data_IF_270878768772
#
_entry.id   IF_270878768772
#
_cell.length_a   1.000
_cell.length_b   1.000
_cell.length_c   1.000
_cell.angle_alpha   90.00
_cell.angle_beta   90.00
_cell.angle_gamma   90.00
#
_symmetry.space_group_name_H-M   'P 1'
#
loop_
_entity.id
_entity.type
_entity.pdbx_description
1 polymer ?
#
# COMPACT_ATOMS: atom_id res chain seq x y z
N UNK A 1 -13.06 19.99 -13.33
CA UNK A 1 -12.18 18.52 -13.45
C UNK A 1 -12.75 17.86 -11.85
N UNK A 2 -12.33 16.27 -11.99
CA UNK A 2 -12.49 15.74 -10.30
C UNK A 2 -11.20 15.50 -10.31
N UNK A 3 -10.78 15.67 -9.08
CA UNK A 3 -9.29 15.58 -8.06
C UNK A 3 -9.35 13.98 -7.59
N UNK A 4 -8.61 13.39 -8.39
CA UNK A 4 -7.97 11.44 -7.54
C UNK A 4 -7.41 11.26 -6.33
N UNK A 5 -7.98 10.93 -5.36
CA UNK A 5 -6.91 10.79 -4.26
C UNK A 5 -6.36 9.60 -4.73
N UNK A 6 -4.89 9.59 -4.12
CA UNK A 6 -4.22 8.76 -4.43
C UNK A 6 -3.07 8.41 -3.36
N UNK A 7 -2.90 7.21 -2.92
CA UNK A 7 -1.73 6.71 -2.17
C UNK A 7 -0.15 6.05 -2.91
N UNK A 8 1.12 6.32 -2.55
CA UNK A 8 1.84 6.25 -3.18
C UNK A 8 2.51 4.81 -3.02
N UNK A 9 2.20 3.55 -3.57
CA UNK A 9 2.96 2.64 -2.83
C UNK A 9 4.45 2.50 -3.20
N UNK A 10 5.05 1.79 -2.04
CA UNK A 10 6.60 2.02 -1.55
C UNK A 10 6.89 0.56 -2.11
N UNK A 11 8.33 0.34 -2.62
CA UNK A 11 9.03 -0.69 -2.79
C UNK A 11 10.01 -1.06 -1.64
N UNK A 12 9.75 -1.99 -0.83
CA UNK A 12 10.51 -2.28 -0.08
C UNK A 12 11.88 -3.21 -0.20
N UNK A 13 12.40 -3.29 -1.44
CA UNK A 13 13.43 -4.34 -1.76
C UNK A 13 13.26 -5.29 -2.47
N UNK A 14 11.86 -5.72 -3.39
CA UNK A 14 11.53 -6.85 -3.80
C UNK A 14 11.27 -6.64 -5.99
N UNK A 15 11.95 -7.34 -5.83
CA UNK A 15 12.53 -7.15 -7.82
C UNK A 15 10.91 -7.49 -8.58
N UNK A 16 10.17 -8.38 -7.96
CA UNK A 16 8.73 -8.62 -8.33
C UNK A 16 7.75 -7.96 -8.12
N UNK A 17 7.60 -6.97 -6.73
CA UNK A 17 7.00 -6.00 -6.75
C UNK A 17 7.27 -4.74 -7.11
N UNK A 18 5.56 -4.24 -7.59
CA UNK A 18 5.31 -2.61 -8.40
C UNK A 18 5.71 -1.79 -6.92
N UNK A 19 6.18 -0.57 -7.37
CA UNK A 19 5.90 0.36 -6.29
C UNK A 19 7.56 1.52 -6.80
N UNK A 20 7.51 2.30 -5.78
CA UNK A 20 8.27 3.67 -5.81
C UNK A 20 9.64 2.80 -5.15
N UNK A 21 10.85 3.01 -5.67
CA UNK A 21 11.93 2.48 -4.75
C UNK A 21 11.98 4.16 -3.24
N UNK A 22 12.65 3.19 -1.98
CA UNK A 22 12.77 4.17 -0.62
C UNK A 22 13.26 5.04 -1.00
N UNK A 23 14.84 4.96 -1.62
CA UNK A 23 15.79 6.09 -2.01
C UNK A 23 15.07 7.07 -3.29
N UNK A 24 13.77 7.18 -3.59
CA UNK A 24 13.69 8.00 -4.76
C UNK A 24 12.18 8.53 -4.34
N UNK A 25 11.60 8.39 -3.39
CA UNK A 25 10.30 8.56 -3.03
C UNK A 25 10.08 10.32 -2.91
N UNK A 26 11.11 10.69 -1.95
CA UNK A 26 11.61 12.08 -1.81
C UNK A 26 11.21 12.95 -2.89
N UNK A 27 12.13 12.55 -4.65
CA UNK A 27 11.80 13.35 -5.66
C UNK A 27 10.69 13.18 -6.20
N UNK A 28 10.14 11.73 -6.18
CA UNK A 28 8.69 11.52 -6.84
C UNK A 28 7.54 12.10 -6.12
N UNK A 29 7.81 12.17 -4.97
CA UNK A 29 6.57 12.94 -3.99
C UNK A 29 6.33 14.22 -4.59
N UNK A 30 8.08 14.88 -4.71
CA UNK A 30 8.11 16.75 -5.09
C UNK A 30 7.77 16.78 -6.47
N UNK A 31 7.57 16.25 -7.38
CA UNK A 31 7.51 15.76 -9.10
C UNK A 31 6.02 15.93 -8.95
N UNK A 32 4.98 15.14 -7.86
CA UNK A 32 3.45 15.03 -7.99
C UNK A 32 3.28 16.45 -8.22
N UNK A 33 3.45 17.83 -7.16
CA UNK A 33 3.11 18.95 -6.98
C UNK A 33 2.40 19.60 -8.34
N UNK A 34 3.45 19.50 -9.25
CA UNK A 34 2.95 19.82 -10.42
C UNK A 34 1.51 19.75 -10.95
N UNK A 35 1.06 18.43 -10.48
CA UNK A 35 -0.24 17.56 -11.19
C UNK A 35 -1.51 18.35 -9.73
N UNK A 36 -2.66 19.12 -10.78
CA UNK A 36 -3.20 19.51 -10.04
C UNK A 36 -5.30 18.39 -9.80
N UNK A 37 -4.85 17.60 -10.56
CA UNK A 37 -6.14 16.68 -10.89
C UNK A 37 -5.65 15.33 -9.81
N UNK A 38 -4.38 15.78 -9.00
CA UNK A 38 -4.04 14.43 -8.20
C UNK A 38 -4.13 15.04 -6.49
N UNK A 39 -4.64 14.16 -5.51
CA UNK A 39 -4.17 14.61 -4.53
C UNK A 39 -3.94 13.23 -3.39
N UNK A 40 -2.34 13.51 -3.12
CA UNK A 40 -1.32 12.50 -2.48
C UNK A 40 -1.93 12.44 -0.99
N UNK A 41 -2.50 11.21 -0.33
CA UNK A 41 -2.83 11.12 0.88
C UNK A 41 -2.32 10.85 1.64
N UNK A 42 -0.83 9.89 1.25
CA UNK A 42 -0.28 8.77 2.05
C UNK A 42 0.65 7.93 1.59
N UNK A 43 1.17 6.80 1.86
CA UNK A 43 2.14 6.06 1.40
C UNK A 43 0.81 4.41 1.71
N UNK A 44 1.54 3.65 0.70
CA UNK A 44 0.85 2.37 0.74
C UNK A 44 1.83 1.42 0.32
N UNK A 45 1.70 0.52 1.25
CA UNK A 45 2.82 -1.01 1.59
C UNK A 45 2.59 -2.45 1.41
N UNK A 46 3.02 -3.21 0.65
CA UNK A 46 3.09 -4.62 1.69
C UNK A 46 4.38 -5.34 0.99
N UNK A 47 5.03 -5.55 2.51
CA UNK A 47 5.66 -6.33 2.93
C UNK A 47 6.13 -7.63 2.42
N UNK A 48 7.12 -8.17 2.02
CA UNK A 48 7.20 -9.78 1.99
C UNK A 48 6.69 -10.68 3.08
N UNK A 49 6.00 -11.62 2.39
CA UNK A 49 5.60 -12.58 3.23
C UNK A 49 6.81 -12.72 4.53
N UNK A 50 6.41 -12.89 5.61
CA UNK A 50 7.37 -13.31 6.35
C UNK A 50 6.73 -14.22 7.69
N UNK A 51 7.54 -14.90 8.59
CA UNK A 51 6.88 -15.63 9.86
C UNK A 51 7.68 -15.00 11.01
N UNK A 52 8.57 -13.77 10.76
CA UNK A 52 9.03 -13.43 12.03
C UNK A 52 8.56 -11.85 12.30
N UNK A 53 7.73 -12.21 13.06
CA UNK A 53 7.22 -10.51 13.60
C UNK A 53 8.20 -9.34 13.39
N UNK A 54 9.07 -9.76 13.89
CA UNK A 54 10.09 -8.63 14.05
C UNK A 54 10.62 -8.45 12.69
N UNK A 55 10.89 -8.53 12.05
CA UNK A 55 11.32 -8.61 10.89
C UNK A 55 9.92 -7.42 10.17
N UNK A 56 8.61 -8.23 10.34
CA UNK A 56 7.63 -7.51 9.56
C UNK A 56 7.46 -5.86 10.53
N UNK A 57 7.35 -5.96 11.58
CA UNK A 57 7.30 -4.64 12.55
C UNK A 57 8.29 -3.75 11.57
N UNK A 58 9.65 -4.36 11.62
CA UNK A 58 10.38 -2.94 10.82
C UNK A 58 10.09 -2.44 9.68
N UNK A 59 9.32 -3.40 8.70
CA UNK A 59 8.99 -3.24 7.16
C UNK A 59 8.08 -1.60 7.55
N UNK A 60 6.89 -2.34 8.37
CA UNK A 60 5.77 -1.30 8.85
C UNK A 60 6.11 0.08 9.38
N UNK A 61 7.26 0.32 10.30
CA UNK A 61 7.69 1.06 11.13
C UNK A 61 8.49 2.28 10.33
N UNK A 62 9.37 1.51 9.41
CA UNK A 62 9.98 1.99 7.92
C UNK A 62 9.25 2.52 7.04
N UNK A 63 8.12 2.41 6.83
CA UNK A 63 6.58 2.76 6.42
C UNK A 63 6.08 4.13 6.70
N UNK A 64 5.98 4.17 7.99
CA UNK A 64 5.62 5.05 9.13
C UNK A 64 6.69 6.27 9.50
N UNK A 65 8.46 6.01 9.26
CA UNK A 65 8.90 6.91 9.74
C UNK A 65 9.24 7.72 8.37
N UNK A 66 9.25 6.98 6.71
CA UNK A 66 9.07 7.34 5.60
C UNK A 66 8.40 8.28 5.71
N UNK A 67 6.95 8.40 6.15
CA UNK A 67 6.02 9.08 5.80
C UNK A 67 6.16 10.30 6.62
N UNK A 68 6.57 10.08 7.93
CA UNK A 68 7.13 11.63 9.04
C UNK A 68 8.01 12.47 8.37
N UNK A 69 9.06 11.58 7.94
CA UNK A 69 9.89 12.70 7.05
C UNK A 69 9.70 13.03 6.05
N UNK A 70 8.84 12.63 5.14
CA UNK A 70 8.55 13.13 4.12
C UNK A 70 7.46 14.62 4.17
N UNK A 71 6.62 14.58 5.41
CA UNK A 71 5.85 15.79 5.87
C UNK A 71 6.98 16.26 6.78
N UNK A 72 7.87 16.46 7.25
CA UNK A 72 8.52 17.11 7.92
C UNK A 72 9.69 17.81 7.03
N UNK A 73 10.11 17.37 5.88
CA UNK A 73 10.51 17.78 5.03
C UNK A 73 9.67 18.87 3.76
N UNK A 74 8.19 18.70 3.94
CA UNK A 74 7.30 19.15 3.57
C UNK A 74 7.17 19.03 1.77
N UNK A 75 7.60 17.89 1.23
CA UNK A 75 8.25 17.48 -0.02
C UNK A 75 6.55 17.56 -0.62
N UNK A 76 5.43 17.52 0.10
CA UNK A 76 4.06 17.68 -0.52
C UNK A 76 2.92 18.55 -0.52
N UNK A 77 2.53 19.61 -0.96
CA UNK A 77 1.66 20.61 -0.41
C UNK A 77 0.67 20.78 0.29
N UNK A 78 0.53 18.83 0.66
CA UNK A 78 -0.66 18.79 1.85
C UNK A 78 0.00 17.66 2.50
N UNK A 79 0.06 17.42 3.97
CA UNK A 79 0.42 16.47 4.93
C UNK A 79 -0.36 15.17 4.16
N UNK A 80 0.85 14.34 4.03
CA UNK A 80 0.71 12.40 4.24
C UNK A 80 0.14 12.13 5.11
N UNK A 81 -1.08 11.51 5.58
CA UNK A 81 -1.95 11.32 6.70
C UNK A 81 -1.57 9.89 6.63
N UNK A 82 -2.21 9.00 5.52
CA UNK A 82 -2.94 7.63 5.35
C UNK A 82 -1.40 6.81 5.03
N UNK A 83 -1.16 5.81 5.89
CA UNK A 83 -0.58 4.44 5.87
C UNK A 83 -1.80 3.10 5.68
N UNK A 84 -1.63 2.86 4.33
CA UNK A 84 -2.28 1.54 3.85
C UNK A 84 -1.02 0.64 3.65
N UNK A 85 -1.28 -0.18 4.86
CA UNK A 85 -0.31 -1.26 5.57
C UNK A 85 -1.23 -2.15 6.01
N UNK A 86 -1.16 -3.83 5.47
CA UNK A 86 -1.94 -4.62 6.75
C UNK A 86 -2.44 -5.28 5.74
N UNK A 87 -2.73 -6.51 5.95
CA UNK A 87 -3.73 -7.48 4.81
C UNK A 87 -3.64 -8.78 5.98
N UNK A 88 -4.91 -9.46 5.54
CA UNK A 88 -5.29 -10.50 6.72
C UNK A 88 -4.71 -11.00 7.59
N UNK A 89 -3.28 -11.62 7.32
CA UNK A 89 -2.04 -12.50 7.90
C UNK A 89 -1.56 -11.22 9.09
N UNK A 90 -1.29 -10.38 8.59
CA UNK A 90 -0.79 -9.22 9.38
C UNK A 90 -0.90 -7.38 10.00
N UNK A 91 -2.27 -7.74 9.78
CA UNK A 91 -2.90 -6.37 10.03
C UNK A 91 -3.07 -5.98 11.75
N UNK A 92 -3.13 -6.59 12.49
CA UNK A 92 -2.53 -6.60 13.88
C UNK A 92 -1.46 -6.12 13.94
N UNK A 93 -0.39 -6.21 13.76
CA UNK A 93 1.54 -5.62 13.98
C UNK A 93 1.20 -4.24 13.39
N UNK A 94 0.60 -4.44 11.71
CA UNK A 94 0.20 -3.09 11.05
C UNK A 94 -0.48 -1.88 11.64
N UNK A 95 -1.24 -2.64 12.54
CA UNK A 95 -2.26 -0.90 13.50
C UNK A 95 -1.51 -1.15 14.72
N UNK A 96 -0.72 -1.55 14.96
CA UNK A 96 0.05 -1.08 16.00
C UNK A 96 1.48 -0.43 15.87
N UNK A 97 2.02 -0.37 14.26
CA UNK A 97 2.87 0.31 13.64
C UNK A 97 1.97 1.43 12.98
N UNK A 98 1.04 1.83 13.11
CA UNK A 98 0.58 3.36 13.02
C UNK A 98 -0.20 3.30 11.25
N UNK A 99 -0.90 2.09 10.92
CA UNK A 99 -1.81 1.78 10.02
C UNK A 99 -2.82 2.23 10.18
N UNK A 100 -3.42 3.17 8.91
CA UNK A 100 -4.74 4.15 9.14
C UNK A 100 -5.83 3.33 7.70
N UNK A 101 -5.09 2.50 6.87
CA UNK A 101 -6.12 1.66 6.26
C UNK A 101 -5.40 0.12 6.49
N UNK A 102 -6.19 -0.96 6.96
CA UNK A 102 -5.62 -2.49 6.48
C UNK A 102 -6.52 -2.85 5.14
N UNK A 103 -5.97 -4.02 4.47
CA UNK A 103 -6.62 -4.41 3.37
C UNK A 103 -6.95 -6.12 3.58
N UNK A 104 -8.11 -6.26 3.78
CA UNK A 104 -8.27 -7.63 4.28
C UNK A 104 -9.26 -8.66 3.18
N UNK A 105 -8.99 -9.51 3.54
CA UNK A 105 -9.59 -10.20 1.83
C UNK A 105 -9.89 -11.71 2.99
N UNK A 106 -9.40 -12.70 2.33
CA UNK A 106 -9.51 -14.35 2.95
C UNK A 106 -10.21 -13.97 4.62
N UNK A 107 -9.78 -12.99 5.24
CA UNK A 107 -10.31 -13.20 6.56
C UNK A 107 -11.31 -13.14 6.57
N UNK A 108 -12.01 -11.92 5.47
CA UNK A 108 -13.50 -11.65 5.79
C UNK A 108 -14.47 -12.54 4.47
N UNK A 109 -13.67 -12.59 3.14
CA UNK A 109 -14.65 -13.28 2.65
C UNK A 109 -14.08 -14.94 2.55
N UNK A 110 -13.12 -15.78 3.89
CA UNK A 110 -12.78 -17.23 3.09
C UNK A 110 -11.73 -16.87 2.34
N UNK A 111 -11.75 -18.42 1.48
CA UNK A 111 -10.58 -19.07 0.52
C UNK A 111 -11.08 -18.74 -0.99
N UNK A 112 -10.38 -18.34 -1.38
CA UNK A 112 -11.44 -18.20 -3.07
C UNK A 112 -11.42 -19.59 -4.20
N UNK A 113 -13.39 -19.88 -3.73
CA UNK A 113 -13.73 -21.03 -4.34
C UNK A 113 -13.14 -20.73 -6.38
N UNK A 114 -12.33 -21.56 -6.75
CA UNK A 114 -11.89 -21.62 -8.02
C UNK A 114 -13.09 -22.77 -8.43
N UNK A 115 -13.63 -21.73 -9.47
CA UNK A 115 -14.48 -22.80 -10.17
C UNK A 115 -13.87 -23.52 -11.10
N UNK A 116 -14.57 -24.84 -11.23
CA UNK A 116 -13.85 -25.31 -12.67
C UNK A 116 -13.83 -24.69 -13.87
N UNK A 117 -12.94 -24.67 -14.70
CA UNK A 117 -12.80 -23.83 -16.39
C UNK A 117 -14.42 -24.32 -17.03
N UNK A 118 -14.87 -25.64 -16.80
CA UNK A 118 -15.86 -26.33 -17.68
C UNK A 118 -16.84 -25.70 -17.15
N UNK A 119 -17.45 -25.22 -16.44
CA UNK A 119 -18.68 -24.18 -15.79
C UNK A 119 -19.13 -22.56 -17.21
N UNK A 120 -17.34 -22.54 -17.03
CA UNK A 120 -17.59 -20.94 -17.89
C UNK A 120 -17.93 -20.80 -19.29
N UNK A 121 -17.41 -22.19 -19.80
CA UNK A 121 -18.14 -22.69 -21.57
C UNK A 121 -19.50 -22.98 -21.08
N UNK A 122 -19.85 -23.75 -20.54
CA UNK A 122 -21.33 -23.48 -20.57
C UNK A 122 -22.18 -22.23 -20.23
N UNK A 123 -21.88 -21.43 -19.88
CA UNK A 123 -22.30 -20.07 -19.57
C UNK A 123 -22.01 -19.05 -20.58
N UNK A 124 -21.34 -19.60 -21.51
CA UNK A 124 -20.98 -18.78 -22.87
C UNK A 124 -21.59 -18.98 -23.80
N UNK A 125 -22.23 -20.18 -23.65
CA UNK A 125 -23.24 -20.56 -25.40
C UNK A 125 -24.49 -20.70 -24.70
N UNK A 126 -24.91 -19.70 -23.77
CA UNK A 126 -26.22 -19.76 -23.15
C UNK A 126 -27.00 -18.57 -23.81
#
# INVERSE_FOLDING_TARGET
GIIQDVLIQINQGEETKGGVPISNVEEYIKNLNKFNNIRVLGLMAMPPYLEDDTKLRGYFSEIRELRDYLNKKACYREALKELSMGMSSDYEIAIEEGSTMIRIGTALLGERILRNKEEKDVERRG
#
